data_IF_746538731531
#
_entry.id   IF_746538731531
#
_cell.length_a   1.000
_cell.length_b   1.000
_cell.length_c   1.000
_cell.angle_alpha   90.00
_cell.angle_beta   90.00
_cell.angle_gamma   90.00
#
_symmetry.space_group_name_H-M   'P 1'
#
loop_
_entity.id
_entity.type
_entity.pdbx_description
1 polymer ?
#
# COMPACT_ATOMS: atom_id res chain seq x y z
N UNK A 1 0.00 16.11 15.97
CA UNK A 1 0.94 15.56 15.57
C UNK A 1 1.90 16.39 14.68
N UNK A 2 3.22 16.41 14.84
CA UNK A 2 4.03 17.29 13.81
C UNK A 2 4.67 16.60 12.77
N UNK A 3 4.77 17.31 11.59
CA UNK A 3 5.61 17.04 10.68
C UNK A 3 7.34 17.41 10.88
N UNK A 4 7.93 15.87 10.99
CA UNK A 4 9.38 16.29 11.36
C UNK A 4 9.96 16.82 9.96
N UNK A 5 10.74 17.91 10.07
CA UNK A 5 11.81 18.21 9.02
C UNK A 5 12.35 17.10 7.52
N UNK A 6 12.35 17.24 6.54
CA UNK A 6 12.74 16.24 5.56
C UNK A 6 14.38 16.07 5.55
N UNK A 7 14.74 15.38 6.15
CA UNK A 7 16.18 15.58 5.32
C UNK A 7 16.66 15.93 4.20
N UNK A 8 18.03 16.66 4.50
CA UNK A 8 17.98 17.67 3.07
C UNK A 8 18.37 17.47 2.16
N UNK A 9 18.86 15.69 1.93
CA UNK A 9 19.23 14.90 0.96
C UNK A 9 19.02 13.54 0.99
N UNK A 10 17.26 13.25 0.57
CA UNK A 10 16.84 11.89 1.07
C UNK A 10 17.15 10.90 0.35
N UNK A 11 17.80 9.87 0.79
CA UNK A 11 18.95 8.76 0.58
C UNK A 11 18.41 7.14 0.18
N UNK A 12 17.23 6.98 0.97
CA UNK A 12 16.63 5.82 1.23
C UNK A 12 14.95 6.12 1.65
N UNK A 13 13.97 5.28 0.31
CA UNK A 13 12.70 6.11 0.17
C UNK A 13 12.11 4.53 1.51
N UNK A 14 11.19 4.32 2.35
CA UNK A 14 10.52 3.55 3.30
C UNK A 14 8.94 3.44 2.71
N UNK A 15 8.41 2.87 2.38
CA UNK A 15 6.78 2.32 2.08
C UNK A 15 6.46 1.30 3.54
N UNK A 16 5.39 1.35 3.80
CA UNK A 16 4.51 0.25 4.75
C UNK A 16 3.14 0.43 4.53
N UNK A 17 2.43 -0.35 4.22
CA UNK A 17 0.97 -0.83 4.11
C UNK A 17 0.79 -0.72 5.42
N UNK A 18 -0.32 -0.33 5.58
CA UNK A 18 -0.53 0.36 7.24
C UNK A 18 -1.45 -1.06 8.19
N UNK A 19 -2.64 -1.37 7.43
CA UNK A 19 -3.21 -2.65 8.18
C UNK A 19 -2.76 -3.92 8.00
N UNK A 20 -2.73 -4.61 9.07
CA UNK A 20 -1.70 -5.95 8.81
C UNK A 20 -0.52 -5.79 9.13
N UNK A 21 0.17 -4.53 8.69
CA UNK A 21 1.89 -4.50 8.36
C UNK A 21 1.96 -4.02 9.48
N UNK A 22 1.50 -2.50 9.55
CA UNK A 22 2.46 -1.56 10.25
C UNK A 22 1.64 -1.85 12.30
N UNK A 23 0.32 -1.70 11.65
CA UNK A 23 -0.96 -1.58 12.64
C UNK A 23 -1.24 -3.13 13.23
N UNK A 24 -1.78 -3.01 14.22
CA UNK A 24 -2.37 -4.13 14.70
C UNK A 24 -3.35 -3.85 15.75
N UNK A 25 -5.10 -4.03 15.26
CA UNK A 25 -5.80 -3.09 15.50
C UNK A 25 -6.20 -4.11 17.22
N UNK A 26 -5.81 -5.09 17.76
CA UNK A 26 -5.96 -5.79 19.05
C UNK A 26 -4.49 -5.32 19.53
N UNK A 27 -3.70 -4.49 19.22
CA UNK A 27 -2.29 -4.28 19.94
C UNK A 27 -2.73 -2.75 20.73
N UNK A 28 -1.99 -2.79 21.49
CA UNK A 28 -1.69 -1.45 22.64
C UNK A 28 0.18 -0.75 22.99
N UNK A 29 0.28 0.01 21.94
CA UNK A 29 -0.47 0.64 21.22
C UNK A 29 -0.73 0.18 19.90
N UNK A 30 -1.52 0.03 18.71
CA UNK A 30 -1.63 -0.31 17.63
C UNK A 30 -0.24 -0.58 16.88
N UNK A 31 0.88 0.40 17.12
CA UNK A 31 1.66 0.74 16.48
C UNK A 31 3.05 0.54 17.15
N UNK A 32 3.74 -0.37 17.50
CA UNK A 32 4.63 -0.46 18.78
C UNK A 32 5.47 1.31 18.42
N UNK A 33 5.82 1.54 20.05
CA UNK A 33 6.54 2.76 20.00
C UNK A 33 8.06 2.46 19.39
N UNK A 34 8.35 1.09 19.73
CA UNK A 34 9.82 1.03 19.19
C UNK A 34 9.88 1.53 17.44
N UNK A 35 8.67 1.14 16.86
CA UNK A 35 9.23 1.46 15.43
C UNK A 35 9.49 3.30 15.38
N UNK A 36 9.12 4.21 15.96
CA UNK A 36 9.16 5.52 15.70
C UNK A 36 10.78 5.49 15.78
N UNK A 37 11.21 4.50 17.16
CA UNK A 37 12.75 5.26 17.25
C UNK A 37 13.55 4.63 16.53
N UNK A 38 12.99 3.21 15.67
CA UNK A 38 14.00 3.01 14.96
C UNK A 38 13.72 4.03 13.24
N UNK A 39 12.53 4.67 13.01
CA UNK A 39 12.18 5.60 12.18
C UNK A 39 13.52 7.21 12.43
N UNK A 40 13.47 7.21 13.48
CA UNK A 40 14.18 8.46 13.96
C UNK A 40 15.54 7.93 13.49
N UNK A 41 16.34 6.70 13.99
CA UNK A 41 18.00 6.63 14.21
C UNK A 41 18.32 6.85 12.60
N UNK A 42 17.45 6.11 11.90
CA UNK A 42 17.73 5.99 10.62
C UNK A 42 17.47 7.32 9.17
N UNK A 43 16.25 8.27 9.99
CA UNK A 43 16.52 9.35 9.22
C UNK A 43 17.97 10.01 9.66
N UNK A 44 18.45 9.93 11.30
CA UNK A 44 19.78 10.98 11.66
C UNK A 44 21.12 10.22 10.53
N UNK A 45 20.89 9.08 10.51
CA UNK A 45 22.06 7.82 10.15
C UNK A 45 22.14 7.83 8.61
N UNK A 46 20.77 7.88 7.82
CA UNK A 46 20.65 7.34 6.82
C UNK A 46 20.06 8.37 5.74
N UNK A 47 19.53 9.33 6.41
CA UNK A 47 18.86 10.45 5.46
C UNK A 47 17.51 9.51 5.02
N UNK A 48 16.83 9.03 5.75
CA UNK A 48 16.07 7.82 5.40
C UNK A 48 14.27 9.12 5.59
N UNK A 49 13.70 8.89 4.22
CA UNK A 49 11.80 9.69 4.29
C UNK A 49 11.45 8.00 4.17
N UNK A 50 10.04 8.03 5.16
CA UNK A 50 8.86 6.85 4.86
C UNK A 50 7.85 7.17 4.94
N UNK A 51 7.09 6.49 4.18
CA UNK A 51 5.42 7.01 4.60
C UNK A 51 4.68 5.34 4.77
N UNK A 52 3.13 6.11 4.49
CA UNK A 52 2.51 4.46 4.58
C UNK A 52 1.89 4.86 3.24
N UNK A 53 1.12 3.75 2.75
CA UNK A 53 0.81 3.52 1.48
C UNK A 53 -0.66 2.37 1.58
N UNK A 54 -2.29 2.86 1.66
CA UNK A 54 -2.77 2.25 2.48
C UNK A 54 -4.09 2.35 1.24
N UNK A 55 -5.43 1.48 1.34
CA UNK A 55 -6.02 1.45 1.17
C UNK A 55 -7.41 2.29 1.91
N UNK A 56 -6.77 3.00 2.70
CA UNK A 56 -7.64 3.78 3.53
C UNK A 56 -7.53 5.42 2.96
N UNK A 57 -8.68 6.12 2.65
CA UNK A 57 -9.06 7.21 2.64
C UNK A 57 -8.32 7.76 3.36
N UNK A 58 -8.00 9.18 3.45
CA UNK A 58 -6.57 10.16 3.82
C UNK A 58 -7.47 10.74 5.25
N UNK A 59 -9.00 10.73 5.22
CA UNK A 59 -9.90 10.64 6.99
C UNK A 59 -9.22 9.49 7.68
N UNK A 60 -9.61 8.42 7.41
CA UNK A 60 -9.56 7.42 8.00
C UNK A 60 -8.00 7.18 8.69
N UNK A 61 -7.06 7.76 7.94
CA UNK A 61 -5.42 7.60 7.86
C UNK A 61 -4.91 8.46 8.95
N UNK A 62 -6.08 9.70 9.34
CA UNK A 62 -5.70 10.38 9.97
C UNK A 62 -6.14 9.81 11.32
N UNK A 63 -7.34 9.58 11.59
CA UNK A 63 -7.85 8.73 12.58
C UNK A 63 -6.98 7.65 13.26
N UNK A 64 -6.40 6.55 12.37
CA UNK A 64 -5.79 5.66 12.27
C UNK A 64 -4.56 6.33 13.39
N UNK A 65 -3.16 7.45 12.77
CA UNK A 65 -2.66 7.87 13.36
C UNK A 65 -2.55 8.44 14.93
N UNK A 66 -3.87 8.46 14.96
CA UNK A 66 -4.46 9.27 16.51
C UNK A 66 -4.46 8.23 17.47
N UNK A 67 -5.47 6.97 16.96
CA UNK A 67 -5.33 5.28 17.49
C UNK A 67 -4.03 4.81 18.00
N UNK A 68 -3.23 4.90 16.91
CA UNK A 68 -2.29 4.45 16.83
C UNK A 68 -0.89 5.54 17.63
N UNK A 69 -1.50 6.16 18.44
CA UNK A 69 -0.78 7.19 19.42
C UNK A 69 0.77 7.44 18.35
N UNK A 70 0.77 8.03 17.29
CA UNK A 70 2.14 8.51 16.36
C UNK A 70 2.39 9.56 16.58
N UNK A 71 3.77 9.65 17.27
CA UNK A 71 4.26 10.92 17.67
C UNK A 71 4.66 11.97 16.83
N UNK A 72 4.71 11.70 15.46
CA UNK A 72 5.39 12.45 14.51
C UNK A 72 4.52 12.55 13.25
N UNK A 73 4.53 12.66 12.45
CA UNK A 73 3.59 12.60 11.24
C UNK A 73 4.93 11.65 9.84
N UNK A 74 3.95 10.60 9.17
CA UNK A 74 5.34 9.91 8.09
C UNK A 74 5.34 11.62 7.07
N UNK A 75 6.42 11.42 5.86
CA UNK A 75 7.01 12.32 5.09
C UNK A 75 6.12 12.59 4.16
N UNK A 76 5.26 11.55 3.78
CA UNK A 76 4.23 11.40 2.85
C UNK A 76 2.74 9.80 3.26
N UNK A 77 2.02 10.00 2.85
CA UNK A 77 0.94 9.02 2.43
C UNK A 77 0.46 8.72 1.11
N UNK A 78 -0.32 7.56 0.33
CA UNK A 78 -0.39 7.34 -0.36
C UNK A 78 -2.05 6.56 0.32
N UNK A 79 -3.43 7.61 0.20
CA UNK A 79 -4.02 7.15 0.42
C UNK A 79 -5.20 6.51 -0.68
N UNK A 80 -6.04 5.26 -0.59
CA UNK A 80 -6.49 5.32 -1.39
C UNK A 80 -6.29 4.28 -2.75
N UNK A 81 -4.72 3.62 -1.95
CA UNK A 81 -3.80 2.94 -3.10
C UNK A 81 -3.18 3.55 -3.99
N UNK A 82 -2.83 5.28 -4.33
CA UNK A 82 -3.66 5.87 -5.41
C UNK A 82 -2.99 7.45 -5.47
N UNK A 83 -3.77 7.87 -4.35
CA UNK A 83 -4.22 9.22 -4.06
C UNK A 83 -2.40 9.79 -3.48
N UNK A 84 -1.50 10.46 -3.57
CA UNK A 84 -0.77 11.01 -2.99
C UNK A 84 -0.56 12.12 -2.00
N UNK A 85 -0.04 12.51 -0.67
CA UNK A 85 -0.28 14.07 0.25
C UNK A 85 1.06 13.65 0.47
N UNK A 86 1.47 15.04 0.81
CA UNK A 86 2.61 15.40 1.70
C UNK A 86 2.25 16.57 2.87
N UNK A 87 2.82 16.28 4.19
CA UNK A 87 2.55 16.98 5.21
C UNK A 87 3.17 18.18 5.11
N UNK A 88 2.26 19.25 5.54
CA UNK A 88 3.12 20.48 5.71
C UNK A 88 3.77 20.99 7.18
N UNK A 89 4.59 21.88 7.31
CA UNK A 89 5.00 22.10 8.84
C UNK A 89 4.05 22.17 9.75
N UNK A 90 3.15 22.44 9.36
CA UNK A 90 1.97 22.95 10.91
C UNK A 90 0.92 21.51 10.55
N UNK A 91 1.86 20.40 10.21
CA UNK A 91 0.75 18.77 10.06
C UNK A 91 -0.39 18.65 8.74
N UNK A 92 -0.94 19.73 8.13
CA UNK A 92 -1.74 19.83 7.53
C UNK A 92 -1.24 19.25 5.99
N UNK A 93 -1.96 17.92 5.58
CA UNK A 93 -1.86 17.27 4.41
C UNK A 93 -2.11 17.66 2.89
N UNK A 94 -1.35 18.21 2.22
CA UNK A 94 -1.28 18.54 0.84
C UNK A 94 -1.42 17.77 -0.33
N UNK A 95 -2.31 17.47 -1.47
CA UNK A 95 -2.21 16.86 -2.31
C UNK A 95 -1.31 17.37 -3.36
N UNK A 96 -0.55 15.74 -3.81
CA UNK A 96 0.44 15.96 -4.79
C UNK A 96 -0.38 16.36 -6.13
N UNK A 97 -0.79 17.72 -6.13
CA UNK A 97 -2.26 17.85 -7.22
C UNK A 97 -1.76 17.82 -9.07
N UNK A 98 -0.84 17.07 -9.75
CA UNK A 98 -0.26 17.15 -10.43
C UNK A 98 -0.96 14.85 -10.89
N UNK A 99 -0.69 14.65 -9.94
CA UNK A 99 -0.32 12.82 -9.83
C UNK A 99 -1.95 12.71 -9.49
N UNK A 100 -2.41 13.88 -8.25
CA UNK A 100 -4.27 13.41 -7.99
C UNK A 100 -4.83 13.64 -8.90
N UNK A 101 -5.15 14.90 -9.45
CA UNK A 101 -5.72 15.43 -10.27
C UNK A 101 -5.73 14.47 -12.01
N UNK A 102 -4.39 14.21 -12.12
CA UNK A 102 -4.39 13.26 -13.53
C UNK A 102 -4.96 11.66 -12.63
N UNK A 103 -4.62 11.37 -11.84
CA UNK A 103 -5.57 10.15 -11.46
C UNK A 103 -7.26 9.75 -11.11
N UNK A 104 -7.87 11.46 -10.55
CA UNK A 104 -9.20 11.26 -11.14
C UNK A 104 -9.59 11.40 -12.45
N UNK A 105 -8.87 12.64 -13.27
CA UNK A 105 -9.52 12.20 -14.49
C UNK A 105 -9.34 11.03 -15.42
N UNK A 106 -8.43 9.80 -15.25
CA UNK A 106 -7.57 9.10 -15.91
C UNK A 106 -8.99 7.84 -15.37
N UNK A 107 -8.75 7.61 -13.92
CA UNK A 107 -10.45 7.15 -13.44
C UNK A 107 -11.25 6.63 -13.63
N UNK A 108 -12.05 7.91 -13.97
CA UNK A 108 -13.11 8.79 -14.48
C UNK A 108 -13.41 8.09 -15.48
N UNK A 109 -12.57 8.37 -17.13
CA UNK A 109 -12.44 8.41 -18.24
C UNK A 109 -12.61 6.90 -18.36
N UNK A 110 -11.88 6.06 -17.05
CA UNK A 110 -11.84 4.91 -17.62
C UNK A 110 -12.93 4.06 -17.15
N UNK A 111 -13.74 4.34 -15.91
CA UNK A 111 -15.01 3.65 -15.59
C UNK A 111 -16.11 4.00 -16.75
N UNK A 112 -15.88 4.96 -17.32
CA UNK A 112 -16.91 5.39 -18.20
C UNK A 112 -16.83 4.80 -19.24
N UNK A 113 -15.36 4.32 -19.84
CA UNK A 113 -15.21 3.37 -20.88
C UNK A 113 -15.61 2.01 -20.77
N UNK A 114 -15.27 1.37 -19.44
CA UNK A 114 -15.42 -0.28 -19.37
C UNK A 114 -16.80 -0.27 -18.38
N UNK A 115 -18.06 0.49 -18.48
CA UNK A 115 -18.99 0.74 -17.95
C UNK A 115 -19.77 -0.31 -18.25
N UNK A 116 -19.82 -1.25 -19.78
CA UNK A 116 -20.52 -2.33 -20.04
C UNK A 116 -19.94 -3.68 -19.46
N UNK A 117 -18.12 -3.67 -19.40
CA UNK A 117 -17.88 -4.58 -19.29
C UNK A 117 -18.24 -4.98 -17.24
N UNK A 118 -18.14 -3.61 -17.07
CA UNK A 118 -18.43 -4.00 -15.19
C UNK A 118 -19.72 -4.23 -14.87
N UNK A 119 -20.73 -4.05 -16.00
CA UNK A 119 -22.37 -4.12 -15.82
C UNK A 119 -22.77 -5.78 -15.95
N UNK A 120 -21.46 -6.42 -17.40
CA UNK A 120 -21.04 -7.44 -17.39
C UNK A 120 -21.04 -8.26 -15.86
N UNK A 121 -19.09 -8.24 -15.41
CA UNK A 121 -19.26 -8.56 -14.30
C UNK A 121 -20.12 -8.39 -13.55
N UNK A 122 -20.88 -7.69 -12.69
CA UNK A 122 -22.06 -7.13 -11.95
C UNK A 122 -22.88 -8.14 -11.77
N UNK A 123 -23.50 -8.20 -13.35
CA UNK A 123 -24.28 -9.29 -13.37
C UNK A 123 -24.00 -11.13 -13.32
N UNK A 124 -22.80 -11.28 -13.54
CA UNK A 124 -22.28 -12.52 -13.47
C UNK A 124 -21.77 -12.76 -11.72
N UNK A 125 -21.56 -11.98 -10.78
CA UNK A 125 -21.18 -11.96 -9.88
C UNK A 125 -22.75 -11.80 -8.82
N UNK A 126 -23.68 -10.94 -9.34
CA UNK A 126 -25.23 -11.09 -8.40
C UNK A 126 -26.16 -12.51 -8.88
N UNK A 127 -25.19 -12.74 -9.89
CA UNK A 127 -26.25 -14.26 -10.63
C UNK A 127 -25.72 -15.42 -9.87
N UNK A 128 -24.23 -15.66 -9.50
CA UNK A 128 -23.29 -16.36 -9.10
C UNK A 128 -23.18 -16.94 -7.70
N UNK A 129 -23.20 -16.07 -7.04
CA UNK A 129 -22.61 -15.82 -5.89
C UNK A 129 -23.50 -14.59 -4.52
N UNK A 130 -23.69 -14.87 -3.29
CA UNK A 130 -24.13 -14.30 -2.45
C UNK A 130 -23.09 -12.58 -1.99
N UNK A 131 -21.89 -12.23 -3.28
CA UNK A 131 -20.97 -11.55 -3.28
C UNK A 131 -22.17 -9.95 -3.08
N UNK A 132 -21.90 -9.10 -2.76
CA UNK A 132 -22.06 -7.76 -2.57
C UNK A 132 -21.47 -7.05 -3.61
N UNK A 133 -22.32 -6.24 -4.90
CA UNK A 133 -21.76 -5.38 -5.44
C UNK A 133 -21.93 -3.96 -4.87
N UNK A 134 -20.85 -3.15 -4.87
CA UNK A 134 -20.24 -1.87 -4.34
C UNK A 134 -19.84 -1.09 -4.99
N UNK A 135 -20.85 0.26 -5.27
CA UNK A 135 -20.02 1.31 -5.82
C UNK A 135 -21.14 2.70 -4.83
N UNK A 136 -20.29 3.65 -5.00
CA UNK A 136 -20.27 4.42 -4.20
C UNK A 136 -20.09 6.07 -5.26
N UNK A 137 -20.55 7.17 -5.06
CA UNK A 137 -20.43 7.67 -5.95
C UNK A 137 -18.79 8.36 -6.17
N UNK A 138 -17.65 8.82 -6.74
CA UNK A 138 -16.62 8.99 -6.73
C UNK A 138 -15.56 7.98 -6.56
N UNK A 139 -16.16 7.18 -6.11
CA UNK A 139 -15.23 5.35 -5.68
C UNK A 139 -15.39 4.63 -6.90
N UNK A 140 -14.18 3.77 -7.23
CA UNK A 140 -13.92 2.66 -8.24
C UNK A 140 -15.43 1.61 -7.25
N UNK A 141 -15.86 0.96 -8.39
CA UNK A 141 -16.76 -0.15 -7.95
C UNK A 141 -15.96 -1.12 -7.41
N UNK A 142 -16.84 -1.93 -6.64
CA UNK A 142 -16.01 -3.42 -5.96
C UNK A 142 -16.96 -4.16 -5.55
N UNK A 143 -16.47 -5.47 -4.88
CA UNK A 143 -17.00 -6.77 -4.59
C UNK A 143 -16.38 -6.57 -3.01
N UNK A 144 -17.61 -7.27 -2.37
CA UNK A 144 -17.41 -7.59 -1.28
C UNK A 144 -17.90 -9.38 -1.02
N UNK A 145 -17.17 -10.36 -1.06
CA UNK A 145 -17.63 -11.62 -0.79
C UNK A 145 -17.87 -12.25 0.30
N UNK A 146 -18.67 -13.55 0.67
CA UNK A 146 -18.96 -13.98 1.80
C UNK A 146 -17.44 -14.57 2.69
N UNK A 147 -17.13 -15.14 1.54
CA UNK A 147 -16.10 -16.32 2.73
C UNK A 147 -14.78 -16.12 0.95
N UNK A 148 -13.39 -16.00 1.13
CA UNK A 148 -12.41 -16.31 0.61
C UNK A 148 -11.95 -17.05 -0.51
N UNK A 149 -13.02 -18.20 -0.32
CA UNK A 149 -13.41 -19.47 -1.33
C UNK A 149 -14.33 -18.66 -2.76
N UNK A 150 -15.08 -17.89 -2.40
CA UNK A 150 -15.99 -17.25 -3.23
C UNK A 150 -15.57 -16.33 -3.61
N UNK A 151 -14.60 -15.31 -3.23
CA UNK A 151 -14.17 -14.30 -3.66
C UNK A 151 -12.99 -14.88 -4.80
N UNK A 152 -12.16 -16.01 -4.35
CA UNK A 152 -11.13 -17.12 -5.51
C UNK A 152 -12.27 -17.23 -6.70
N UNK A 153 -13.31 -17.93 -6.37
CA UNK A 153 -14.29 -18.48 -7.68
C UNK A 153 -14.45 -16.90 -8.58
N UNK A 154 -14.72 -15.48 -8.22
CA UNK A 154 -15.07 -14.25 -8.58
C UNK A 154 -14.25 -13.97 -9.33
N UNK A 155 -12.46 -13.91 -8.86
CA UNK A 155 -11.52 -13.63 -8.93
C UNK A 155 -11.11 -14.55 -10.61
N UNK A 156 -11.28 -16.03 -10.40
CA UNK A 156 -10.81 -16.76 -11.64
C UNK A 156 -11.44 -16.46 -12.81
N UNK A 157 -13.36 -15.74 -12.49
CA UNK A 157 -13.82 -15.31 -13.61
C UNK A 157 -14.11 -14.06 -14.19
N UNK A 158 -14.07 -13.13 -13.90
CA UNK A 158 -13.62 -11.56 -14.23
C UNK A 158 -12.04 -11.38 -14.72
N UNK A 159 -11.03 -12.49 -14.04
CA UNK A 159 -9.60 -12.24 -14.31
C UNK A 159 -9.58 -11.92 -15.90
N UNK A 160 -9.81 -12.76 -16.52
CA UNK A 160 -9.66 -13.48 -18.16
C UNK A 160 -10.64 -12.26 -19.23
N UNK A 161 -11.66 -11.57 -17.88
CA UNK A 161 -12.48 -10.37 -18.82
C UNK A 161 -11.73 -9.15 -18.89
N UNK A 162 -10.78 -8.91 -17.78
CA UNK A 162 -10.05 -7.53 -17.23
C UNK A 162 -8.86 -7.46 -18.22
N UNK A 163 -7.98 -8.69 -18.02
CA UNK A 163 -6.71 -9.01 -18.96
C UNK A 163 -7.04 -8.44 -20.63
N UNK A 164 -7.84 -8.39 -21.33
CA UNK A 164 -8.72 -7.56 -22.14
C UNK A 164 -8.34 -5.95 -22.78
N UNK A 165 -8.38 -5.46 -21.16
CA UNK A 165 -8.59 -4.04 -21.14
C UNK A 165 -7.21 -3.35 -20.51
N UNK A 166 -6.93 -2.33 -21.47
CA UNK A 166 -6.07 -1.90 -21.36
C UNK A 166 -5.16 -1.35 -20.02
N UNK A 167 -6.26 -0.70 -19.45
CA UNK A 167 -5.89 0.47 -18.01
C UNK A 167 -6.50 -0.58 -16.96
N UNK A 168 -7.91 -1.29 -17.32
CA UNK A 168 -8.67 -1.22 -16.27
C UNK A 168 -7.95 -2.46 -15.21
N UNK A 169 -8.25 -2.84 -14.45
CA UNK A 169 -7.25 -3.85 -12.65
C UNK A 169 -8.38 -4.23 -12.14
N UNK A 170 -8.02 -4.88 -11.08
CA UNK A 170 -8.47 -5.18 -9.86
C UNK A 170 -7.49 -5.22 -8.78
N UNK A 171 -7.82 -5.00 -7.72
CA UNK A 171 -7.09 -5.40 -6.39
C UNK A 171 -7.71 -5.98 -5.49
N UNK A 172 -7.52 -6.73 -4.16
CA UNK A 172 -7.80 -7.39 -3.65
C UNK A 172 -7.24 -7.52 -2.64
N UNK A 173 -8.09 -7.30 -1.15
CA UNK A 173 -7.71 -7.85 -0.03
C UNK A 173 -8.43 -8.77 0.90
N UNK A 174 -8.40 -10.11 0.84
CA UNK A 174 -8.86 -11.16 1.99
C UNK A 174 -10.13 -11.19 0.88
N UNK A 175 -11.72 -10.69 1.25
CA UNK A 175 -12.90 -10.44 0.68
C UNK A 175 -13.46 -9.77 0.22
N UNK A 176 -12.41 -8.53 0.11
CA UNK A 176 -12.53 -7.05 -0.84
C UNK A 176 -11.95 -7.43 -2.37
N UNK A 177 -12.69 -7.13 -3.35
CA UNK A 177 -12.10 -6.66 -4.36
C UNK A 177 -12.36 -5.27 -4.92
N UNK A 178 -11.57 -4.29 -5.53
CA UNK A 178 -11.85 -3.15 -6.08
C UNK A 178 -11.04 -3.52 -7.53
N UNK A 179 -12.18 -2.78 -8.15
CA UNK A 179 -11.65 -2.29 -9.56
C UNK A 179 -10.79 -0.63 -9.92
N UNK A 180 -9.71 -1.10 -10.66
CA UNK A 180 -8.88 0.29 -10.68
C UNK A 180 -8.19 0.59 -11.74
N UNK A 181 -7.76 1.51 -11.74
CA UNK A 181 -6.94 2.05 -12.98
C UNK A 181 -5.39 1.10 -12.95
N UNK A 182 -5.06 0.85 -13.87
CA UNK A 182 -3.48 -0.27 -14.09
C UNK A 182 -2.42 0.81 -13.94
N UNK A 183 -2.30 2.03 -13.86
CA UNK A 183 -1.70 2.80 -13.95
C UNK A 183 -1.55 3.68 -12.54
N UNK A 184 -2.50 3.71 -11.26
CA UNK A 184 -2.58 4.20 -10.56
C UNK A 184 -2.92 3.52 -8.94
N UNK A 185 -1.96 2.71 -8.77
CA UNK A 185 -1.82 1.67 -7.94
C UNK A 185 -0.52 2.02 -6.87
N UNK A 186 -0.63 0.64 -6.07
CA UNK A 186 0.60 0.75 -4.91
C UNK A 186 1.94 0.96 -5.42
N UNK A 187 2.27 0.77 -5.97
CA UNK A 187 3.41 0.23 -6.56
C UNK A 187 3.75 1.58 -7.37
N UNK A 188 2.74 2.28 -8.04
CA UNK A 188 2.93 3.26 -9.48
C UNK A 188 3.25 4.42 -8.24
N UNK A 189 2.57 4.18 -7.17
CA UNK A 189 2.05 5.76 -6.37
C UNK A 189 3.63 5.98 -5.99
N UNK A 190 4.35 4.45 -5.60
CA UNK A 190 5.50 4.59 -4.41
C UNK A 190 6.31 4.68 -5.96
N UNK A 191 6.47 4.52 -7.10
CA UNK A 191 7.78 4.77 -7.98
C UNK A 191 7.56 6.48 -8.02
N UNK A 192 6.29 7.24 -8.55
CA UNK A 192 6.00 8.53 -8.33
C UNK A 192 6.74 9.15 -7.53
N UNK A 193 6.42 8.83 -6.10
CA UNK A 193 6.96 9.53 -4.62
C UNK A 193 8.55 9.18 -4.84
N UNK A 194 9.28 8.11 -5.25
CA UNK A 194 10.76 7.89 -5.69
C UNK A 194 11.35 8.76 -6.41
N UNK A 195 10.03 9.26 -7.61
CA UNK A 195 10.68 9.84 -8.10
C UNK A 195 10.97 11.49 -8.38
N UNK A 196 10.40 11.63 -7.21
CA UNK A 196 9.79 13.42 -6.49
C UNK A 196 10.95 13.74 -5.88
N UNK A 197 11.84 12.18 -5.10
CA UNK A 197 12.84 12.08 -3.99
C UNK A 197 13.87 12.37 -4.80
N UNK A 198 14.01 12.07 -6.22
CA UNK A 198 15.19 11.19 -6.98
C UNK A 198 16.07 10.57 -6.57
N UNK A 199 15.22 9.08 -5.99
CA UNK A 199 15.38 8.18 -5.15
C UNK A 199 15.37 6.68 -6.34
N UNK A 200 16.96 6.14 -6.36
CA UNK A 200 17.12 5.24 -6.74
C UNK A 200 16.25 3.72 -6.31
N UNK A 201 16.18 2.62 -7.44
CA UNK A 201 15.01 1.49 -6.91
C UNK A 201 16.43 0.62 -5.70
N UNK A 202 17.36 0.93 -6.01
CA UNK A 202 18.12 0.01 -4.87
C UNK A 202 18.26 0.52 -3.83
N UNK A 203 17.57 1.65 -3.10
CA UNK A 203 17.44 2.42 -2.23
C UNK A 203 16.27 2.33 -1.62
N UNK A 204 14.64 1.90 -2.39
CA UNK A 204 13.61 1.41 -1.87
C UNK A 204 13.66 0.59 -1.12
N UNK A 205 12.55 1.01 0.17
CA UNK A 205 12.14 -0.25 0.54
C UNK A 205 10.59 -0.37 0.88
N UNK A 206 10.17 -1.67 0.41
CA UNK A 206 8.89 -1.78 0.83
C UNK A 206 8.61 -3.06 1.41
N UNK A 207 7.30 -3.16 2.72
CA UNK A 207 6.68 -4.19 2.83
C UNK A 207 5.28 -3.64 3.13
N UNK A 208 4.59 -5.49 3.22
CA UNK A 208 2.89 -5.15 2.78
C UNK A 208 2.83 -6.82 3.11
N UNK A 209 1.61 -7.13 3.68
CA UNK A 209 1.07 -8.34 3.96
C UNK A 209 0.01 -9.29 3.33
N UNK A 210 -0.50 -8.45 2.17
CA UNK A 210 -1.76 -8.81 1.63
C UNK A 210 -1.61 -8.69 -0.20
N UNK A 211 -2.92 -9.31 -0.41
CA UNK A 211 -2.60 -9.19 -2.03
C UNK A 211 -2.20 -7.74 -2.80
N UNK A 212 -3.07 -6.99 -2.41
CA UNK A 212 -2.95 -5.79 -3.06
C UNK A 212 -1.81 -4.89 -2.41
N UNK A 213 -0.53 -5.43 -2.12
CA UNK A 213 0.65 -5.53 -1.62
C UNK A 213 1.81 -5.61 -3.26
N UNK A 214 1.27 -6.58 -3.99
CA UNK A 214 2.13 -7.45 -4.90
C UNK A 214 2.81 -6.18 -5.87
N UNK A 215 2.09 -5.27 -6.10
CA UNK A 215 2.71 -4.35 -7.14
C UNK A 215 3.62 -3.40 -6.04
N UNK A 216 3.77 -3.19 -5.10
CA UNK A 216 4.63 -2.07 -4.49
C UNK A 216 5.89 -2.99 -3.97
N UNK A 217 5.76 -4.38 -3.74
CA UNK A 217 6.65 -5.11 -3.75
C UNK A 217 7.29 -5.91 -4.86
N UNK A 218 6.95 -5.71 -5.54
CA UNK A 218 7.67 -5.83 -6.98
C UNK A 218 9.16 -5.24 -7.53
N UNK A 219 10.10 -6.07 -7.55
CA UNK A 219 11.57 -5.92 -8.07
C UNK A 219 11.82 -4.89 -8.94
N UNK A 220 10.33 -4.57 -9.47
CA UNK A 220 10.77 -3.66 -10.82
C UNK A 220 10.81 -1.90 -10.15
N UNK A 221 10.03 -2.06 -9.05
CA UNK A 221 9.68 -0.98 -8.10
C UNK A 221 10.63 -0.61 -6.91
N UNK A 222 11.30 -1.31 -6.45
CA UNK A 222 11.67 -1.44 -4.61
C UNK A 222 13.05 -2.67 -4.59
N UNK A 223 14.33 -2.39 -4.30
CA UNK A 223 15.41 -3.17 -4.18
C UNK A 223 15.62 -4.19 -2.75
N UNK A 224 14.61 -3.65 -1.92
CA UNK A 224 14.26 -4.06 -0.82
C UNK A 224 12.76 -4.70 -0.41
N UNK A 225 12.70 -5.63 -0.31
CA UNK A 225 11.02 -5.86 0.41
C UNK A 225 11.22 -6.73 1.25
N UNK A 226 10.20 -6.67 2.11
CA UNK A 226 9.83 -8.15 3.26
C UNK A 226 8.30 -7.70 3.31
N UNK A 227 7.87 -8.93 4.10
CA UNK A 227 6.33 -8.98 4.67
C UNK A 227 6.52 -9.75 5.95
N UNK A 228 5.65 -9.10 6.84
CA UNK A 228 5.23 -9.93 8.38
C UNK A 228 4.75 -11.31 8.24
N UNK A 229 5.26 -11.74 9.56
CA UNK A 229 4.56 -13.26 9.96
C UNK A 229 3.33 -13.63 9.58
N UNK A 230 2.33 -12.69 9.84
CA UNK A 230 0.87 -12.34 9.37
C UNK A 230 0.52 -12.18 8.16
N UNK A 231 1.77 -12.47 7.22
CA UNK A 231 1.35 -11.68 5.70
C UNK A 231 0.81 -13.63 5.07
N UNK A 232 -0.33 -13.26 4.37
CA UNK A 232 -0.83 -14.26 3.40
C UNK A 232 0.07 -14.90 2.85
N UNK A 233 -0.24 -16.53 2.34
CA UNK A 233 0.62 -17.30 1.78
C UNK A 233 1.88 -17.06 0.13
N UNK A 234 0.15 -15.99 -0.33
CA UNK A 234 0.98 -15.58 -1.94
C UNK A 234 1.92 -14.68 -1.91
N UNK A 235 1.56 -13.53 -0.88
CA UNK A 235 2.86 -12.71 -0.53
C UNK A 235 4.08 -13.42 0.28
N UNK A 236 4.01 -13.78 1.24
CA UNK A 236 5.06 -14.63 1.25
C UNK A 236 6.18 -15.83 0.56
N UNK A 237 5.56 -16.37 -0.39
CA UNK A 237 5.74 -16.61 -1.78
C UNK A 237 6.26 -15.73 -2.88
N UNK A 238 5.72 -14.81 -2.71
CA UNK A 238 6.53 -13.45 -4.19
C UNK A 238 7.67 -12.97 -3.24
N UNK A 239 7.54 -12.64 -2.19
CA UNK A 239 8.32 -11.83 -1.35
C UNK A 239 9.91 -13.28 -1.53
N UNK A 240 9.78 -14.40 -0.98
CA UNK A 240 11.04 -15.50 -0.97
C UNK A 240 11.35 -15.42 -2.49
N UNK A 241 10.49 -15.41 -3.20
CA UNK A 241 11.00 -15.98 -4.86
C UNK A 241 11.72 -15.02 -5.34
N UNK A 242 11.35 -13.82 -4.77
CA UNK A 242 12.20 -12.54 -5.30
C UNK A 242 13.36 -11.86 -3.83
N UNK A 243 13.80 -12.74 -3.42
CA UNK A 243 14.77 -12.20 -2.38
C UNK A 243 14.64 -12.08 -1.34
N UNK A 244 13.49 -11.54 -1.37
CA UNK A 244 13.14 -10.42 0.10
C UNK A 244 13.04 -11.26 1.39
N UNK A 245 12.59 -10.49 2.69
CA UNK A 245 12.50 -11.08 3.62
C UNK A 245 11.02 -11.21 4.12
N UNK A 246 10.89 -12.81 4.88
CA UNK A 246 9.63 -12.61 5.48
C UNK A 246 10.13 -13.36 6.91
N UNK A 247 9.70 -12.01 7.82
CA UNK A 247 9.84 -11.57 9.40
C UNK A 247 9.86 -12.78 10.36
N UNK A 248 10.21 -12.99 11.37
CA UNK A 248 9.71 -13.96 12.40
C UNK A 248 8.79 -13.11 13.37
N UNK A 249 8.38 -11.88 13.62
CA UNK A 249 7.21 -11.19 14.01
C UNK A 249 6.42 -10.81 13.68
N UNK A 250 5.00 -10.62 13.91
CA UNK A 250 4.22 -9.97 13.06
C UNK A 250 3.57 -8.59 12.88
N UNK A 251 3.17 -7.97 12.30
CA UNK A 251 2.48 -6.74 11.97
C UNK A 251 3.89 -5.76 12.34
N UNK A 252 3.74 -4.26 13.43
CA UNK A 252 4.86 -3.65 13.34
C UNK A 252 6.53 -3.95 14.09
N UNK A 253 5.65 -5.03 14.85
CA UNK A 253 7.27 -5.84 15.28
C UNK A 253 8.07 -6.45 14.04
N UNK A 254 7.36 -7.13 12.93
CA UNK A 254 7.80 -7.64 11.68
C UNK A 254 8.69 -6.31 11.06
N UNK A 255 7.56 -5.40 10.92
CA UNK A 255 8.14 -3.76 10.01
C UNK A 255 9.56 -3.45 10.71
N UNK A 256 9.43 -3.67 12.34
CA UNK A 256 11.14 -2.96 12.84
C UNK A 256 11.90 -4.46 12.61
N UNK A 257 11.65 -5.68 12.88
CA UNK A 257 12.73 -6.48 12.55
C UNK A 257 13.15 -6.21 11.16
N UNK A 258 12.57 -6.04 9.76
CA UNK A 258 12.66 -6.04 8.37
C UNK A 258 13.55 -4.92 8.49
N UNK A 259 13.66 -3.33 9.44
CA UNK A 259 14.35 -2.41 9.20
C UNK A 259 15.56 -2.56 9.73
N UNK A 260 15.87 -3.50 10.86
CA UNK A 260 17.12 -3.66 11.11
C UNK A 260 17.28 -4.68 10.74
N UNK A 261 17.44 -5.91 10.26
CA UNK A 261 17.51 -6.16 9.10
C UNK A 261 18.47 -5.83 8.04
N UNK A 262 17.88 -4.70 7.15
CA UNK A 262 18.50 -3.93 6.15
C UNK A 262 19.23 -3.29 6.40
N UNK A 263 19.21 -2.39 7.43
CA UNK A 263 19.72 -1.14 7.55
C UNK A 263 20.63 -0.81 9.24
N UNK A 264 20.19 -1.84 9.76
CA UNK A 264 20.92 -1.74 11.37
C UNK A 264 21.73 -2.89 11.11
N UNK A 265 21.46 -4.10 11.00
CA UNK A 265 22.21 -5.01 11.26
C UNK A 265 22.74 -6.04 9.54
N UNK A 266 23.25 -5.13 8.83
CA UNK A 266 23.68 -5.63 7.17
C UNK A 266 24.76 -6.63 7.44
N UNK A 267 25.48 -7.18 8.55
CA UNK A 267 26.91 -7.46 8.54
C UNK A 267 26.35 -9.53 8.74
N UNK A 268 24.82 -9.55 9.07
CA UNK A 268 24.55 -11.17 8.80
C UNK A 268 24.38 -11.80 7.27
N UNK A 269 24.39 -10.61 6.34
CA UNK A 269 23.88 -10.96 5.00
C UNK A 269 24.71 -11.58 4.20
N UNK A 270 26.20 -11.97 4.66
CA UNK A 270 26.86 -11.64 3.40
C UNK A 270 27.55 -13.64 4.05
#
# INVERSE_FOLDING_TARGET
MIALPSPPFPAVLLSFDFDGTLHHAAGDPPVPAAFFEVIRQLREEKGVIWGINTGRALPYMIEGFIESQFPFLPDWVVAREREIYFPNPTGQWLPHAEWNDRCEREIDDLFRKSSDLLLEIRGLVEVHTNAQWIQMEGEPAGVISQTEEEMEWIVDRIDPLVVGETHLTWQRNSIYLRFGHRGFQKGTSLVQIADHFAIDPANRFAIGDSHNDFEMLDPAHVGMTACPANAVNAIKQHVQFNGGLITQASHGHGSIEALRHYFLNPAQNC
#
